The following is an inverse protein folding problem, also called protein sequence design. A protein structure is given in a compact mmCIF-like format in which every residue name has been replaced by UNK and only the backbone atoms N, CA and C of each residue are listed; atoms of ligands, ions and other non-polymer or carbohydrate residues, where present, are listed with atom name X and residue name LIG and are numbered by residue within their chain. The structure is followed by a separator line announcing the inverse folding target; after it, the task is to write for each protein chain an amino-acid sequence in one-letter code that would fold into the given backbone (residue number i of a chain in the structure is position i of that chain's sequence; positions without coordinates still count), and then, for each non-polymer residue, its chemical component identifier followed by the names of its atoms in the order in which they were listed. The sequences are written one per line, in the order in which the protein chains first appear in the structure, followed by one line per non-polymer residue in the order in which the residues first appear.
data_IF_940547121231
#
_entry.id   IF_940547121231
#
_cell.length_a   1.000
_cell.length_b   1.000
_cell.length_c   1.000
_cell.angle_alpha   90.00
_cell.angle_beta   90.00
_cell.angle_gamma   90.00
#
_symmetry.space_group_name_H-M   'P 1'
#
loop_
_entity.id
_entity.type
_entity.pdbx_description
1 polymer ?
#
# COMPACT_ATOMS: atom_id res chain seq x y z
N UNK A 1 60.93 56.45 -26.69
CA UNK A 1 59.80 55.34 -26.52
C UNK A 1 60.43 53.47 -25.69
N UNK A 2 59.92 53.32 -24.54
CA UNK A 2 60.87 52.13 -24.08
C UNK A 2 59.44 51.10 -23.82
N UNK A 3 60.09 49.85 -24.45
CA UNK A 3 59.62 48.72 -24.71
C UNK A 3 58.66 47.92 -23.16
N UNK A 4 57.71 47.96 -23.33
CA UNK A 4 56.64 46.75 -22.39
C UNK A 4 57.11 45.65 -22.30
N UNK A 5 58.02 45.62 -20.71
CA UNK A 5 58.24 44.39 -20.72
C UNK A 5 56.75 43.09 -20.16
N UNK A 6 56.70 42.33 -20.76
CA UNK A 6 55.72 40.89 -20.41
C UNK A 6 56.54 41.01 -19.41
N UNK A 7 55.26 40.56 -18.31
CA UNK A 7 54.74 39.96 -17.31
C UNK A 7 54.30 39.01 -17.42
N UNK A 8 55.61 37.73 -17.32
CA UNK A 8 54.96 36.43 -17.53
C UNK A 8 54.65 35.96 -16.29
N UNK A 9 52.82 36.11 -15.71
CA UNK A 9 52.12 35.23 -14.47
C UNK A 9 52.08 34.21 -14.29
N UNK A 10 53.35 33.24 -13.97
CA UNK A 10 53.82 32.12 -13.60
C UNK A 10 52.56 31.27 -12.51
N UNK A 11 51.33 31.26 -12.91
CA UNK A 11 50.07 30.76 -12.37
C UNK A 11 51.05 29.29 -11.88
N UNK A 12 51.03 28.90 -10.89
CA UNK A 12 51.44 28.06 -9.59
C UNK A 12 49.87 27.10 -9.68
N UNK A 13 49.88 26.04 -10.53
CA UNK A 13 48.80 25.01 -10.21
C UNK A 13 49.30 24.03 -9.10
N UNK A 14 48.33 24.61 -8.03
CA UNK A 14 48.86 23.34 -7.16
C UNK A 14 47.47 22.31 -7.41
N UNK A 15 48.51 21.32 -7.55
CA UNK A 15 47.47 20.40 -7.91
C UNK A 15 47.56 19.46 -6.76
N UNK A 16 46.39 19.70 -6.48
CA UNK A 16 45.28 19.19 -4.99
C UNK A 16 45.08 17.61 -4.77
N UNK A 17 46.06 16.90 -4.67
CA UNK A 17 46.72 15.44 -4.26
C UNK A 17 45.37 14.43 -4.08
N UNK A 18 44.54 14.33 -4.31
CA UNK A 18 43.21 13.65 -3.88
C UNK A 18 43.90 11.85 -3.24
N UNK A 19 43.55 12.32 -1.27
CA UNK A 19 44.52 11.08 -0.80
C UNK A 19 42.96 10.39 -1.07
N UNK A 20 43.19 8.88 -1.95
CA UNK A 20 42.53 7.93 -2.28
C UNK A 20 42.52 7.04 -0.39
N UNK A 21 41.08 6.13 -0.46
CA UNK A 21 40.67 5.56 0.51
C UNK A 21 41.67 4.50 0.03
N UNK A 22 42.15 3.75 1.70
CA UNK A 22 42.80 2.83 2.16
C UNK A 22 41.86 1.69 1.78
N UNK A 23 42.60 0.33 1.11
CA UNK A 23 41.91 -1.17 1.19
C UNK A 23 41.77 -1.58 2.76
N UNK A 24 42.29 -1.45 4.12
CA UNK A 24 42.42 -1.40 5.59
C UNK A 24 41.01 -0.48 5.80
N UNK A 25 40.78 0.70 5.34
CA UNK A 25 40.07 1.51 5.72
C UNK A 25 38.64 1.04 5.29
N UNK A 26 38.33 0.45 4.09
CA UNK A 26 37.25 0.48 3.85
C UNK A 26 36.91 -1.07 4.25
N UNK A 27 37.77 -2.12 4.30
CA UNK A 27 37.73 -3.29 5.39
C UNK A 27 37.36 -3.44 6.89
N UNK A 28 37.69 -2.60 7.34
CA UNK A 28 37.18 -1.84 8.39
C UNK A 28 36.15 -1.10 8.78
N UNK A 29 35.22 -0.77 7.77
CA UNK A 29 34.07 0.11 7.39
C UNK A 29 32.78 -1.01 7.74
N UNK A 30 33.07 -2.02 6.62
CA UNK A 30 32.44 -2.59 5.86
C UNK A 30 31.91 -3.81 7.01
N UNK A 31 33.41 -4.30 8.06
CA UNK A 31 32.64 -4.98 9.36
C UNK A 31 32.12 -4.62 10.24
N UNK A 32 32.49 -3.01 10.30
CA UNK A 32 31.70 -2.77 11.18
C UNK A 32 30.23 -2.63 10.98
N UNK A 33 29.90 -2.28 10.02
CA UNK A 33 28.78 -1.88 9.20
C UNK A 33 27.62 -3.59 9.51
N UNK A 34 28.54 -4.36 9.08
CA UNK A 34 28.13 -5.62 9.04
C UNK A 34 27.68 -6.02 10.31
N UNK A 35 28.30 -5.68 11.62
CA UNK A 35 27.91 -6.55 12.81
C UNK A 35 26.69 -5.34 12.82
N UNK A 36 26.80 -3.92 13.10
CA UNK A 36 25.76 -3.17 13.32
C UNK A 36 24.65 -3.64 12.75
N UNK A 37 24.64 -4.10 11.15
CA UNK A 37 23.60 -4.49 10.69
C UNK A 37 23.02 -5.92 10.81
N UNK A 38 23.77 -6.60 11.31
CA UNK A 38 23.20 -7.83 12.56
C UNK A 38 22.51 -7.64 13.43
N UNK A 39 22.32 -6.53 14.68
CA UNK A 39 21.93 -6.50 15.41
C UNK A 39 20.28 -5.87 15.37
N UNK A 40 20.19 -5.02 14.38
CA UNK A 40 19.20 -4.30 13.62
C UNK A 40 18.07 -5.17 13.15
N UNK A 41 18.60 -6.09 12.52
CA UNK A 41 17.65 -6.74 11.78
C UNK A 41 17.17 -7.64 12.98
N UNK A 42 17.62 -8.54 13.88
CA UNK A 42 16.87 -9.23 14.76
C UNK A 42 16.45 -8.20 15.46
N UNK A 43 16.47 -7.01 16.03
CA UNK A 43 15.67 -5.89 16.67
C UNK A 43 14.34 -5.62 15.84
N UNK A 44 14.37 -5.68 14.91
CA UNK A 44 12.79 -4.81 14.19
C UNK A 44 12.10 -5.83 13.68
N UNK A 45 12.29 -7.12 13.36
CA UNK A 45 11.28 -8.44 13.33
C UNK A 45 10.93 -7.73 11.82
N UNK A 46 11.47 -7.99 10.58
CA UNK A 46 10.67 -7.64 9.47
C UNK A 46 9.17 -7.88 9.28
N UNK A 47 9.01 -9.44 9.08
CA UNK A 47 7.92 -10.10 8.67
C UNK A 47 6.71 -9.57 9.54
N UNK A 48 7.10 -8.67 10.99
CA UNK A 48 5.89 -8.30 11.48
C UNK A 48 5.48 -7.22 10.90
N UNK A 49 6.55 -5.81 10.29
CA UNK A 49 6.21 -4.79 9.38
C UNK A 49 6.09 -5.31 8.29
N UNK A 50 6.29 -5.79 7.82
CA UNK A 50 5.78 -5.71 6.48
C UNK A 50 3.83 -6.62 6.25
N UNK A 51 3.55 -7.50 7.52
CA UNK A 51 2.50 -7.31 7.72
C UNK A 51 1.59 -6.38 8.28
N UNK A 52 2.23 -5.38 9.36
CA UNK A 52 1.63 -4.33 9.62
C UNK A 52 1.58 -3.64 8.07
N UNK A 53 2.27 -3.20 7.38
CA UNK A 53 2.10 -2.37 6.11
C UNK A 53 0.94 -2.80 5.46
N UNK A 54 0.39 -4.13 5.17
CA UNK A 54 -0.38 -4.95 4.60
C UNK A 54 -1.59 -4.44 5.13
N UNK A 55 -1.72 -4.44 6.60
CA UNK A 55 -2.62 -4.07 7.28
C UNK A 55 -3.15 -2.73 6.78
N UNK A 56 -2.01 -1.51 6.89
CA UNK A 56 -2.92 -0.45 6.48
C UNK A 56 -3.21 -0.07 5.43
N UNK A 57 -2.74 -1.19 4.37
CA UNK A 57 -3.11 -0.88 2.79
C UNK A 57 -4.79 -1.32 3.21
N UNK A 58 -4.90 -2.63 3.55
CA UNK A 58 -6.22 -3.41 3.97
C UNK A 58 -7.32 -2.40 4.73
N UNK A 59 -7.02 -0.97 5.27
CA UNK A 59 -7.55 -0.58 6.37
C UNK A 59 -7.93 0.56 5.30
N UNK A 60 -7.10 1.65 4.66
CA UNK A 60 -7.17 2.13 2.96
C UNK A 60 -8.17 1.86 2.06
N UNK A 61 -8.00 0.56 1.82
CA UNK A 61 -8.85 -0.34 0.52
C UNK A 61 -10.50 -0.30 1.20
N UNK A 62 -10.68 -1.16 2.38
CA UNK A 62 -11.73 -0.89 2.63
C UNK A 62 -12.51 -0.04 3.04
N UNK A 63 -11.93 1.68 3.27
CA UNK A 63 -12.62 2.50 3.40
C UNK A 63 -12.96 2.90 2.30
N UNK A 64 -11.97 3.20 1.40
CA UNK A 64 -12.44 3.74 -0.44
C UNK A 64 -13.59 2.51 -0.83
N UNK A 65 -13.79 1.55 -0.79
CA UNK A 65 -14.48 0.98 -0.86
C UNK A 65 -16.21 1.26 -0.24
N UNK A 66 -16.22 1.64 1.46
CA UNK A 66 -17.46 2.12 1.99
C UNK A 66 -17.39 3.31 1.35
N UNK A 67 -16.82 4.52 0.71
CA UNK A 67 -16.98 5.64 0.71
C UNK A 67 -17.19 5.63 -1.30
N UNK A 68 -16.82 4.72 -1.52
CA UNK A 68 -17.81 4.63 -3.36
C UNK A 68 -19.04 3.85 -2.84
N UNK A 69 -19.56 2.82 -2.04
CA UNK A 69 -20.87 2.79 -1.63
C UNK A 69 -21.83 3.85 -1.32
N UNK A 70 -20.91 4.24 -0.20
CA UNK A 70 -21.97 6.04 0.25
C UNK A 70 -22.11 6.92 -0.50
N UNK A 71 -21.32 6.99 -1.68
CA UNK A 71 -21.31 7.61 -2.87
C UNK A 71 -22.37 7.12 -3.58
N UNK A 72 -22.53 6.14 -4.26
CA UNK A 72 -23.55 5.30 -4.58
C UNK A 72 -24.81 5.70 -4.07
N UNK A 73 -24.69 5.43 -3.05
CA UNK A 73 -26.68 5.48 -2.47
C UNK A 73 -26.57 7.12 -2.21
N UNK A 74 -26.12 8.21 -1.48
CA UNK A 74 -26.23 9.41 -2.27
C UNK A 74 -26.74 10.01 -3.32
N UNK A 75 -26.07 9.21 -4.57
CA UNK A 75 -26.48 10.26 -6.13
C UNK A 75 -28.28 9.23 -5.65
N UNK A 76 -28.28 8.14 -5.62
CA UNK A 76 -29.40 7.16 -5.78
C UNK A 76 -30.47 7.70 -4.57
N UNK A 77 -30.70 8.91 -3.85
CA UNK A 77 -31.57 9.02 -2.89
C UNK A 77 -31.58 8.09 -2.04
N UNK A 78 -30.45 7.47 -1.45
CA UNK A 78 -30.37 7.06 -0.03
C UNK A 78 -30.46 5.18 -0.36
N UNK A 79 -30.73 5.24 -1.44
CA UNK A 79 -30.56 3.63 -2.16
C UNK A 79 -29.37 3.45 -2.66
N UNK A 80 -29.23 2.24 -2.13
CA UNK A 80 -28.01 1.49 -3.03
C UNK A 80 -28.42 0.88 -4.22
N UNK A 81 -27.88 1.51 -5.29
CA UNK A 81 -28.26 1.23 -7.42
C UNK A 81 -27.11 0.16 -7.49
N UNK A 82 -27.36 -0.96 -7.75
CA UNK A 82 -26.48 -1.82 -8.29
C UNK A 82 -27.64 -3.17 -9.23
N UNK A 83 -26.71 -3.68 -10.21
CA UNK A 83 -26.81 -4.43 -11.19
C UNK A 83 -27.30 -5.71 -10.35
N UNK A 84 -26.01 -6.08 -9.61
CA UNK A 84 -26.07 -7.71 -8.27
C UNK A 84 -26.98 -7.14 -7.64
N UNK A 85 -28.44 -6.53 -7.41
CA UNK A 85 -29.40 -6.10 -6.82
C UNK A 85 -28.94 -5.27 -5.33
N UNK A 86 -29.52 -5.68 -3.97
CA UNK A 86 -29.16 -5.12 -3.11
C UNK A 86 -28.36 -5.86 -2.03
N UNK A 87 -27.50 -5.04 -1.25
CA UNK A 87 -26.44 -5.14 -0.04
C UNK A 87 -26.42 -6.97 0.36
N UNK A 88 -25.94 -7.69 0.46
CA UNK A 88 -26.35 -8.47 1.06
C UNK A 88 -26.47 -8.58 2.86
N UNK A 89 -27.42 -9.33 3.25
CA UNK A 89 -27.51 -9.03 4.65
C UNK A 89 -26.45 -9.73 5.93
N UNK A 90 -25.94 -10.45 5.42
CA UNK A 90 -24.77 -11.11 5.49
C UNK A 90 -23.25 -11.26 5.06
N UNK A 91 -22.18 -11.08 5.99
CA UNK A 91 -20.90 -11.14 5.28
C UNK A 91 -20.70 -11.89 3.65
N UNK A 92 -20.65 -11.19 2.97
CA UNK A 92 -20.45 -12.15 1.63
C UNK A 92 -19.12 -11.33 0.90
N UNK A 93 -18.37 -12.79 0.66
CA UNK A 93 -17.29 -12.32 -0.62
C UNK A 93 -17.43 -11.31 -1.57
N UNK A 94 -16.35 -10.07 -1.64
CA UNK A 94 -16.28 -9.08 -3.22
C UNK A 94 -16.38 -9.93 -4.49
N UNK A 95 -16.92 -10.72 -5.17
CA UNK A 95 -16.23 -11.31 -6.31
C UNK A 95 -16.77 -11.55 -8.03
N UNK A 96 -16.79 -11.39 -8.73
CA UNK A 96 -17.92 -11.70 -9.96
C UNK A 96 -17.97 -13.58 -9.83
N UNK A 97 -17.71 -13.89 -8.89
CA UNK A 97 -18.04 -15.09 -8.97
C UNK A 97 -18.44 -15.76 -7.77
N UNK A 98 -19.11 -16.40 -6.94
CA UNK A 98 -18.87 -16.67 -5.50
C UNK A 98 -19.32 -15.70 -4.78
N UNK A 99 -19.74 -14.61 -5.08
CA UNK A 99 -19.85 -13.62 -3.98
C UNK A 99 -20.30 -12.79 -4.50
N UNK A 100 -20.56 -11.25 -3.97
CA UNK A 100 -20.67 -10.10 -4.41
C UNK A 100 -20.40 -9.40 -5.49
N UNK A 101 -21.29 -9.46 -6.73
CA UNK A 101 -20.37 -8.10 -7.61
C UNK A 101 -20.80 -6.81 -7.53
N UNK A 102 -19.66 -6.66 -6.37
CA UNK A 102 -19.93 -5.11 -6.78
C UNK A 102 -18.95 -3.93 -7.71
N UNK A 103 -17.93 -4.70 -8.27
CA UNK A 103 -17.15 -3.95 -8.87
C UNK A 103 -17.62 -3.21 -10.22
N UNK A 104 -19.21 -3.81 -11.03
CA UNK A 104 -19.83 -2.80 -11.89
C UNK A 104 -20.89 -2.02 -11.39
N UNK A 105 -21.25 -1.60 -10.06
CA UNK A 105 -21.81 -0.85 -9.31
C UNK A 105 -21.13 0.52 -9.02
N UNK A 106 -19.92 0.29 -8.68
CA UNK A 106 -19.04 1.82 -8.01
C UNK A 106 -17.49 2.18 -9.14
N UNK A 107 -17.49 1.05 -10.08
CA UNK A 107 -16.56 1.55 -11.08
C UNK A 107 -16.98 1.60 -12.74
N UNK A 108 -16.56 2.72 -12.87
CA UNK A 108 -15.52 3.63 -12.92
C UNK A 108 -16.13 5.03 -12.26
N UNK A 109 -17.40 4.93 -12.21
CA UNK A 109 -18.29 6.06 -11.59
C UNK A 109 -17.82 6.48 -10.35
N UNK A 110 -16.99 6.02 -9.60
CA UNK A 110 -17.10 6.33 -7.73
C UNK A 110 -15.86 5.85 -7.76
N UNK A 111 -15.15 5.22 -7.98
CA UNK A 111 -13.71 4.82 -7.82
C UNK A 111 -13.48 4.47 -9.15
N UNK A 112 -11.86 4.33 -9.34
CA UNK A 112 -11.41 4.12 -10.54
C UNK A 112 -11.23 2.41 -10.88
N UNK A 113 -10.82 2.02 -9.86
CA UNK A 113 -10.97 0.57 -9.91
C UNK A 113 -10.87 -0.30 -8.63
N UNK A 114 -11.50 -1.34 -8.37
CA UNK A 114 -11.98 -1.62 -7.17
C UNK A 114 -10.31 -2.31 -6.28
N UNK A 115 -10.24 -2.19 -5.33
CA UNK A 115 -9.05 -2.52 -4.41
C UNK A 115 -8.99 -4.16 -4.32
N UNK A 116 -7.99 -4.62 -4.45
CA UNK A 116 -7.52 -6.25 -3.79
C UNK A 116 -6.87 -6.17 -2.64
N UNK A 117 -7.10 -7.04 -1.86
CA UNK A 117 -6.28 -7.25 -0.75
C UNK A 117 -4.74 -7.98 -1.82
N UNK A 118 -4.13 -7.31 -1.05
CA UNK A 118 -2.34 -7.95 -1.37
C UNK A 118 -1.64 -9.48 -1.30
N UNK A 119 -2.30 -10.03 -0.77
CA UNK A 119 -2.09 -11.61 -0.34
C UNK A 119 -3.01 -12.92 -0.77
N UNK A 120 -4.72 -11.82 -0.78
CA UNK A 120 -5.88 -12.62 -1.30
C UNK A 120 -6.34 -12.04 -2.48
N UNK A 121 -6.81 -11.21 -2.49
CA UNK A 121 -7.12 -10.40 -4.23
C UNK A 121 -6.17 -10.64 -5.20
N UNK A 122 -7.00 -10.63 -6.53
CA UNK A 122 -6.87 -11.61 -7.25
C UNK A 122 -7.83 -10.81 -8.36
N UNK A 123 -7.43 -9.99 -9.67
CA UNK A 123 -8.48 -9.16 -10.49
C UNK A 123 -7.53 -9.43 -12.16
N UNK A 124 -8.39 -10.20 -12.87
CA UNK A 124 -7.98 -10.50 -14.14
C UNK A 124 -7.97 -9.17 -15.02
N UNK A 125 -6.61 -8.73 -16.17
CA UNK A 125 -6.27 -7.23 -16.36
C UNK A 125 -7.72 -6.80 -17.26
N UNK A 126 -8.38 -7.47 -17.70
CA UNK A 126 -9.49 -7.59 -18.51
C UNK A 126 -10.75 -7.38 -17.20
N UNK A 127 -10.81 -6.92 -15.86
CA UNK A 127 -12.11 -6.85 -15.13
C UNK A 127 -13.01 -7.68 -15.05
N UNK A 128 -12.77 -9.05 -16.12
CA UNK A 128 -13.70 -9.76 -16.26
C UNK A 128 -14.37 -11.05 -14.92
N UNK A 129 -12.67 -11.11 -14.40
CA UNK A 129 -13.01 -11.83 -13.46
C UNK A 129 -12.19 -11.18 -12.14
N UNK A 130 -12.41 -11.34 -10.85
CA UNK A 130 -11.63 -10.57 -9.60
C UNK A 130 -12.19 -11.30 -8.54
N UNK A 131 -11.37 -11.35 -7.22
CA UNK A 131 -12.11 -11.62 -6.31
C UNK A 131 -10.96 -10.48 -5.17
N UNK A 132 -11.78 -9.74 -4.13
CA UNK A 132 -11.02 -8.33 -3.50
C UNK A 132 -10.08 -9.01 -2.53
N UNK A 133 -10.60 -10.31 -2.13
CA UNK A 133 -10.41 -10.97 -0.49
C UNK A 133 -11.41 -9.73 0.60
N UNK A 134 -11.99 -8.86 0.41
CA UNK A 134 -13.04 -8.23 1.09
C UNK A 134 -14.06 -9.09 1.39
N UNK A 135 -15.00 -8.68 2.17
CA UNK A 135 -16.09 -8.97 2.05
C UNK A 135 -16.97 -7.60 3.14
N UNK A 136 -18.58 -8.03 2.28
CA UNK A 136 -19.44 -6.68 2.47
C UNK A 136 -20.93 -7.74 3.01
N UNK A 137 -21.44 -6.55 3.85
CA UNK A 137 -22.64 -6.91 4.50
C UNK A 137 -23.44 -5.84 4.72
N UNK A 138 -24.80 -5.59 4.99
CA UNK A 138 -25.52 -4.94 5.13
C UNK A 138 -26.77 -5.05 6.37
N UNK A 139 -26.68 -4.33 7.90
CA UNK A 139 -27.28 -4.69 8.51
C UNK A 139 -28.86 -4.37 8.20
N UNK A 140 -29.70 -5.49 8.38
CA UNK A 140 -31.15 -5.78 8.03
C UNK A 140 -32.37 -4.70 9.30
N UNK A 141 -31.11 -4.65 10.55
CA UNK A 141 -32.05 -3.66 11.40
C UNK A 141 -32.00 -2.04 11.23
N UNK A 142 -30.45 -1.99 11.48
CA UNK A 142 -29.82 -0.93 11.12
C UNK A 142 -29.33 -0.31 9.47
N UNK A 143 -29.36 -0.81 8.91
CA UNK A 143 -29.21 -0.24 7.58
C UNK A 143 -27.76 0.46 6.79
N UNK A 144 -26.70 -0.05 8.32
CA UNK A 144 -25.71 0.59 8.18
C UNK A 144 -24.47 -1.18 7.11
N UNK A 145 -23.65 -0.68 6.67
CA UNK A 145 -22.57 -0.97 5.85
C UNK A 145 -21.42 -1.37 6.24
N UNK A 146 -20.87 -2.63 6.55
CA UNK A 146 -19.59 -2.82 6.47
C UNK A 146 -18.83 -4.01 5.52
N UNK A 147 -18.19 -3.21 5.90
CA UNK A 147 -16.56 -3.70 5.08
C UNK A 147 -15.41 -4.22 6.07
N UNK A 148 -15.23 -5.61 5.22
CA UNK A 148 -14.65 -6.21 6.43
C UNK A 148 -12.63 -6.84 5.34
N UNK A 149 -11.73 -6.82 5.79
CA UNK A 149 -10.45 -7.17 5.33
C UNK A 149 -10.17 -8.72 6.66
N UNK A 150 -10.58 -10.06 5.84
CA UNK A 150 -10.50 -11.08 6.69
C UNK A 150 -9.21 -11.31 6.99
N UNK A 151 -8.24 -11.18 5.70
CA UNK A 151 -6.75 -11.35 5.63
C UNK A 151 -6.04 -10.62 6.51
N UNK A 152 -6.50 -9.55 7.57
CA UNK A 152 -5.86 -8.99 8.21
C UNK A 152 -5.39 -9.06 9.88
N UNK A 153 -5.83 -10.51 9.92
CA UNK A 153 -5.51 -11.87 11.00
C UNK A 153 -4.26 -12.57 10.81
N UNK A 154 -3.41 -11.48 10.67
CA UNK A 154 -1.81 -11.81 10.26
C UNK A 154 -1.30 -12.65 11.74
N UNK A 155 -0.44 -14.03 10.82
CA UNK A 155 0.06 -14.79 11.88
C UNK A 155 1.19 -13.94 12.14
N UNK A 156 2.28 -12.98 11.94
CA UNK A 156 3.23 -12.53 12.14
C UNK A 156 3.31 -11.18 12.89
N UNK A 157 1.53 -10.67 13.58
CA UNK A 157 0.95 -9.78 14.05
C UNK A 157 0.24 -10.37 15.23
N UNK A 158 0.95 -11.01 16.67
CA UNK A 158 0.41 -11.65 18.02
C UNK A 158 -1.05 -11.00 17.75
N UNK A 159 -2.23 -11.17 18.30
CA UNK A 159 -3.40 -11.27 18.75
C UNK A 159 -4.32 -10.37 17.51
N UNK A 160 -3.59 -10.21 15.90
CA UNK A 160 -4.43 -9.34 14.97
C UNK A 160 -5.91 -9.50 14.56
N UNK A 161 -6.72 -9.46 14.14
CA UNK A 161 -8.23 -9.45 13.56
C UNK A 161 -8.05 -9.47 12.79
N UNK A 162 -9.57 -9.65 12.06
CA UNK A 162 -9.65 -8.66 10.76
C UNK A 162 -10.09 -7.49 10.90
N UNK A 163 -9.45 -6.86 10.26
CA UNK A 163 -10.15 -5.21 10.22
C UNK A 163 -11.49 -5.16 9.35
N UNK A 164 -12.36 -4.85 10.27
CA UNK A 164 -13.60 -4.38 9.55
C UNK A 164 -14.06 -2.94 10.00
N UNK A 165 -14.23 -1.70 8.58
CA UNK A 165 -15.62 -0.52 9.19
C UNK A 165 -17.01 -0.61 9.08
N UNK A 166 -17.62 0.22 9.36
CA UNK A 166 -19.11 0.37 9.26
C UNK A 166 -19.60 1.49 9.45
N UNK A 167 -20.30 2.21 8.43
CA UNK A 167 -21.06 3.20 8.50
C UNK A 167 -22.56 3.39 8.10
#
# INVERSE_FOLDING_TARGET
MPAIKDIFYKGQKKTLVAKGFTLIEILVVIGIIAILASIVIIAINPARQFAEARNSERQSNVESILNAVGQNIADNKGIFNCLAGALPATSTPIASTGGYDLRGCIVPTYMAEIPVDPTSGTLANDGSSYTTGYTIAQSSTSSRITVCAPAAAEAAIPGSLAICVTR
#
